data_IF_256808588943
#
_entry.id   IF_256808588943
#
_cell.length_a   1.000
_cell.length_b   1.000
_cell.length_c   1.000
_cell.angle_alpha   90.00
_cell.angle_beta   90.00
_cell.angle_gamma   90.00
#
_symmetry.space_group_name_H-M   'P 1'
#
loop_
_entity.id
_entity.type
_entity.pdbx_description
1 polymer ?
#
# COMPACT_ATOMS: atom_id res chain seq x y z
N UNK A 1 -14.88 -9.94 -4.64
CA UNK A 1 -14.44 -8.62 -5.41
C UNK A 1 -12.95 -9.27 -5.48
N UNK A 2 -12.45 -8.85 -6.36
CA UNK A 2 -10.96 -8.87 -7.52
C UNK A 2 -10.43 -7.37 -6.93
N UNK A 3 -9.77 -6.67 -6.73
CA UNK A 3 -9.60 -4.96 -6.29
C UNK A 3 -7.72 -4.80 -6.95
N UNK A 4 -7.77 -4.12 -7.70
CA UNK A 4 -6.14 -3.80 -8.17
C UNK A 4 -6.32 -2.32 -8.84
N UNK A 5 -4.87 -2.02 -8.76
CA UNK A 5 -4.56 -0.94 -9.93
C UNK A 5 -4.70 -1.31 -11.47
N UNK A 6 -4.65 -0.28 -12.03
CA UNK A 6 -4.71 -0.27 -13.39
C UNK A 6 -3.52 0.66 -14.25
N UNK A 7 -2.77 0.43 -14.69
CA UNK A 7 -1.60 1.58 -14.97
C UNK A 7 -2.54 2.33 -16.35
N UNK A 8 -2.54 4.04 -15.90
CA UNK A 8 -2.74 4.80 -16.65
C UNK A 8 -4.31 5.06 -16.93
N UNK A 9 -5.13 4.48 -15.78
CA UNK A 9 -6.61 3.58 -15.59
C UNK A 9 -7.23 4.42 -14.64
N UNK A 10 -6.42 3.73 -13.25
CA UNK A 10 -7.23 4.32 -12.11
C UNK A 10 -7.07 2.99 -11.62
N UNK A 11 -8.02 2.79 -10.55
CA UNK A 11 -8.06 1.56 -9.79
C UNK A 11 -9.44 0.69 -10.64
N UNK A 12 -9.45 -0.78 -10.27
CA UNK A 12 -10.79 -1.68 -10.86
C UNK A 12 -11.20 -2.73 -9.64
N UNK A 13 -12.41 -3.16 -10.61
CA UNK A 13 -12.49 -4.45 -9.45
C UNK A 13 -13.28 -5.21 -10.11
N UNK A 14 -13.43 -6.69 -10.47
CA UNK A 14 -13.93 -7.47 -10.60
C UNK A 14 -14.58 -8.70 -9.86
N UNK A 15 -15.79 -9.40 -9.94
CA UNK A 15 -16.04 -10.52 -9.66
C UNK A 15 -15.15 -11.96 -9.69
N UNK A 16 -14.59 -12.51 -8.78
CA UNK A 16 -14.00 -13.80 -8.61
C UNK A 16 -14.87 -14.95 -9.66
N UNK A 17 -16.42 -14.82 -9.74
CA UNK A 17 -17.46 -15.31 -10.60
C UNK A 17 -18.07 -14.61 -11.31
N UNK A 18 -18.29 -14.59 -12.15
CA UNK A 18 -19.18 -13.84 -12.96
C UNK A 18 -20.88 -14.46 -13.09
N UNK A 19 -21.43 -13.61 -12.77
CA UNK A 19 -23.35 -14.42 -13.02
C UNK A 19 -23.15 -14.85 -14.28
N UNK A 20 -22.53 -14.00 -15.10
CA UNK A 20 -23.17 -14.17 -16.91
C UNK A 20 -21.99 -15.25 -17.58
N UNK A 21 -21.86 -16.63 -16.87
CA UNK A 21 -21.27 -18.11 -17.19
C UNK A 21 -19.73 -17.78 -17.97
N UNK A 22 -19.07 -16.29 -18.03
CA UNK A 22 -17.80 -15.65 -18.09
C UNK A 22 -17.40 -14.53 -17.33
N UNK A 23 -16.18 -14.33 -16.85
CA UNK A 23 -16.10 -13.21 -16.61
C UNK A 23 -15.58 -12.39 -18.29
N UNK A 24 -16.77 -11.60 -18.10
CA UNK A 24 -16.63 -10.50 -19.37
C UNK A 24 -16.24 -9.15 -19.04
N UNK A 25 -15.96 -7.92 -20.48
CA UNK A 25 -15.60 -6.90 -20.17
C UNK A 25 -16.84 -5.92 -19.25
N UNK A 26 -17.87 -6.72 -18.65
CA UNK A 26 -19.43 -6.61 -17.91
C UNK A 26 -19.02 -6.43 -16.52
N UNK A 27 -18.13 -6.97 -16.37
CA UNK A 27 -18.33 -7.54 -14.91
C UNK A 27 -16.66 -6.48 -14.17
N UNK A 28 -15.82 -5.37 -15.22
CA UNK A 28 -15.05 -4.88 -14.76
C UNK A 28 -15.95 -2.99 -13.86
N UNK A 29 -15.32 -3.05 -13.10
CA UNK A 29 -15.61 -1.26 -12.46
C UNK A 29 -14.73 -0.63 -12.02
N UNK A 30 -14.86 0.42 -12.18
CA UNK A 30 -13.65 1.37 -11.78
C UNK A 30 -14.33 1.62 -10.30
N UNK A 31 -12.68 1.70 -9.30
CA UNK A 31 -13.09 2.01 -7.99
C UNK A 31 -12.62 3.68 -7.74
N UNK A 32 -12.96 4.27 -6.59
CA UNK A 32 -13.26 5.27 -5.69
C UNK A 32 -12.14 5.66 -5.06
N UNK A 33 -10.75 4.31 -5.02
CA UNK A 33 -9.58 4.65 -4.33
C UNK A 33 -9.18 3.47 -4.85
N UNK A 34 -7.80 3.58 -4.91
CA UNK A 34 -6.38 2.39 -5.32
C UNK A 34 -5.29 3.88 -6.20
N UNK A 35 -5.76 4.22 -7.27
CA UNK A 35 -5.20 4.83 -8.05
C UNK A 35 -4.73 3.97 -9.37
N UNK A 36 -3.26 4.40 -9.99
CA UNK A 36 -2.84 3.85 -11.20
C UNK A 36 -1.62 2.83 -10.96
N UNK A 37 -1.56 2.43 -9.38
CA UNK A 37 0.07 2.29 -9.18
C UNK A 37 -0.05 1.57 -7.46
N UNK A 38 -1.25 1.99 -6.75
CA UNK A 38 -1.26 1.84 -5.39
C UNK A 38 -1.49 0.22 -5.11
N UNK A 39 -1.75 -0.06 -3.90
CA UNK A 39 -2.65 -0.68 -3.14
C UNK A 39 -3.72 -0.73 -3.06
N UNK A 40 -4.92 -1.58 -3.35
CA UNK A 40 -6.15 -1.75 -2.88
C UNK A 40 -6.71 -2.82 -1.72
N UNK A 41 -7.31 -2.43 -0.56
CA UNK A 41 -7.38 -3.25 0.97
C UNK A 41 -8.85 -3.10 0.77
N UNK A 42 -9.50 -4.07 0.58
CA UNK A 42 -11.65 -4.03 0.74
C UNK A 42 -10.92 -4.24 2.74
N UNK A 43 -12.31 -3.83 2.84
CA UNK A 43 -12.34 -3.54 4.44
C UNK A 43 -13.30 -5.12 4.69
N UNK A 44 -12.62 -6.18 5.64
CA UNK A 44 -13.04 -7.51 5.63
C UNK A 44 -14.32 -7.36 6.54
N UNK A 45 -14.65 -6.44 6.81
CA UNK A 45 -15.56 -6.59 7.85
C UNK A 45 -17.13 -5.52 7.15
N UNK A 46 -16.42 -4.86 6.28
CA UNK A 46 -17.39 -3.75 5.41
C UNK A 46 -17.16 -4.09 4.00
N UNK A 47 -17.94 -5.06 3.02
CA UNK A 47 -17.83 -4.75 1.99
C UNK A 47 -18.16 -3.41 1.15
N UNK A 48 -18.60 -2.91 1.70
CA UNK A 48 -19.01 -1.57 1.39
C UNK A 48 -17.39 -0.19 1.37
N UNK A 49 -16.69 -0.93 1.73
CA UNK A 49 -15.41 0.20 2.47
C UNK A 49 -14.49 -0.32 1.73
N UNK A 50 -13.50 0.16 0.62
CA UNK A 50 -12.14 -0.06 0.23
C UNK A 50 -11.36 0.94 0.35
N UNK A 51 -9.77 0.56 0.62
CA UNK A 51 -8.70 1.76 1.13
C UNK A 51 -8.17 1.80 -0.05
N UNK A 52 -7.43 2.55 -0.50
CA UNK A 52 -6.34 2.75 -1.75
C UNK A 52 -5.54 3.73 -1.56
N UNK A 53 -4.39 3.62 -2.42
CA UNK A 53 -3.48 4.77 -2.68
C UNK A 53 -2.82 5.34 -1.41
N UNK A 54 -2.47 6.61 -1.18
CA UNK A 54 -2.20 6.92 -0.24
C UNK A 54 -2.81 6.96 1.43
N UNK A 55 -3.81 6.03 1.76
CA UNK A 55 -5.20 5.35 2.55
C UNK A 55 -6.24 6.23 2.25
N UNK A 56 -6.59 6.65 0.88
CA UNK A 56 -8.10 7.23 0.57
C UNK A 56 -9.17 5.71 1.00
N UNK A 57 -10.05 6.24 1.91
CA UNK A 57 -10.93 5.29 2.27
C UNK A 57 -11.96 5.99 1.44
N UNK A 58 -12.75 4.53 0.63
CA UNK A 58 -13.92 5.01 -0.35
C UNK A 58 -14.95 3.87 0.35
N UNK A 59 -16.19 4.63 0.09
CA UNK A 59 -17.78 3.52 0.18
C UNK A 59 -17.67 3.25 -1.25
N UNK A 60 -17.28 2.27 -2.07
CA UNK A 60 -17.50 1.95 -3.29
C UNK A 60 -19.14 1.68 -3.58
N UNK A 61 -19.97 2.06 -2.94
CA UNK A 61 -21.59 1.84 -2.91
C UNK A 61 -22.18 3.37 -3.56
N UNK A 62 -21.72 4.58 -2.38
CA UNK A 62 -21.61 5.77 -2.37
C UNK A 62 -20.69 6.74 -3.66
N UNK A 63 -19.65 6.05 -3.58
CA UNK A 63 -18.49 7.09 -3.91
C UNK A 63 -18.15 8.36 -3.04
N UNK A 64 -18.27 8.20 -1.69
CA UNK A 64 -17.75 9.15 -0.69
C UNK A 64 -16.19 8.72 -0.53
N UNK A 65 -15.28 9.62 -0.28
CA UNK A 65 -13.83 9.54 -0.41
C UNK A 65 -13.51 10.08 0.99
N UNK A 66 -12.36 9.77 1.41
CA UNK A 66 -12.03 10.95 2.90
C UNK A 66 -10.57 10.26 3.04
N UNK A 67 -9.75 10.56 2.69
CA UNK A 67 -8.04 10.43 3.01
C UNK A 67 -8.13 10.57 4.80
N UNK A 68 -7.28 9.24 4.83
CA UNK A 68 -7.45 9.07 6.31
C UNK A 68 -5.65 8.59 6.80
N UNK A 69 -4.77 9.18 6.05
CA UNK A 69 -3.40 9.35 5.96
C UNK A 69 -2.94 9.45 7.36
N UNK A 70 -2.35 8.34 7.91
CA UNK A 70 -1.18 8.93 9.50
C UNK A 70 -0.54 10.11 9.40
N UNK A 71 -0.14 10.68 7.36
CA UNK A 71 1.19 11.58 7.39
C UNK A 71 0.72 12.85 7.82
N UNK A 72 1.04 13.53 8.75
CA UNK A 72 0.72 14.96 8.78
C UNK A 72 0.97 15.65 8.34
N UNK A 73 0.33 17.06 8.20
CA UNK A 73 0.52 18.43 6.94
C UNK A 73 1.96 18.89 7.30
N UNK A 74 2.56 19.49 6.11
CA UNK A 74 3.86 19.38 5.77
C UNK A 74 4.60 20.99 6.76
N UNK A 75 5.67 20.36 7.36
CA UNK A 75 6.42 21.41 8.17
C UNK A 75 7.15 20.63 9.24
N UNK A 76 6.83 19.31 10.35
CA UNK A 76 7.34 18.82 10.89
C UNK A 76 8.63 17.58 10.35
N UNK A 77 8.29 16.47 9.40
CA UNK A 77 8.74 15.54 8.93
C UNK A 77 8.09 15.41 7.16
N UNK A 78 9.57 14.85 6.49
CA UNK A 78 9.35 14.39 5.18
C UNK A 78 9.29 13.25 5.10
N UNK A 79 7.83 13.01 4.63
CA UNK A 79 7.36 11.21 4.36
C UNK A 79 8.28 11.31 3.37
N UNK A 80 9.05 9.81 2.76
CA UNK A 80 9.50 9.01 1.94
C UNK A 80 8.17 8.33 1.18
N UNK A 81 8.15 8.60 -0.33
CA UNK A 81 6.86 7.81 -0.71
C UNK A 81 7.98 7.15 -2.20
N UNK A 82 7.72 6.05 -2.58
CA UNK A 82 7.71 5.44 -3.88
C UNK A 82 6.30 5.13 -4.70
N UNK A 83 6.24 4.71 -5.93
CA UNK A 83 5.02 4.58 -6.61
C UNK A 83 4.49 3.60 -5.94
N UNK A 84 4.50 2.85 -5.51
CA UNK A 84 3.49 2.00 -4.47
C UNK A 84 3.69 2.27 -3.27
N UNK A 85 2.59 2.26 -2.47
CA UNK A 85 2.74 2.58 -0.75
C UNK A 85 2.11 1.33 -0.51
N UNK A 86 2.29 0.23 0.36
CA UNK A 86 1.91 -1.38 1.11
C UNK A 86 0.63 -0.71 2.33
N UNK A 87 -0.55 -1.32 1.64
CA UNK A 87 -1.53 -0.88 2.63
C UNK A 87 -2.11 -2.49 2.50
N UNK A 88 -2.39 -3.06 3.86
CA UNK A 88 -2.89 -4.63 4.23
C UNK A 88 -3.46 -4.92 5.28
N UNK A 89 -4.88 -5.31 5.38
CA UNK A 89 -5.31 -5.97 6.48
C UNK A 89 -5.10 -6.71 6.69
N UNK A 90 -4.81 -7.18 8.18
CA UNK A 90 -4.90 -9.00 8.98
C UNK A 90 -5.83 -9.82 8.49
N UNK A 91 -5.47 -10.74 8.28
CA UNK A 91 -6.01 -11.84 8.23
C UNK A 91 -6.17 -12.39 9.55
N UNK A 92 -5.45 -12.09 10.72
CA UNK A 92 -5.37 -12.81 12.31
C UNK A 92 -6.35 -11.67 12.79
N UNK A 93 -6.37 -10.37 12.49
CA UNK A 93 -7.47 -9.29 12.75
C UNK A 93 -7.90 -8.14 12.01
N UNK A 94 -9.32 -8.95 11.57
CA UNK A 94 -9.59 -8.21 10.44
C UNK A 94 -10.20 -6.58 10.76
N UNK A 95 -9.99 -5.99 11.84
CA UNK A 95 -9.81 -4.70 11.99
C UNK A 95 -8.35 -4.17 11.86
N UNK A 96 -7.73 -5.14 11.73
CA UNK A 96 -6.30 -4.27 11.65
C UNK A 96 -5.73 -4.54 10.60
N UNK A 97 -5.56 -2.90 10.07
CA UNK A 97 -5.14 -2.03 8.85
C UNK A 97 -3.57 -1.55 9.19
N UNK A 98 -2.90 -2.05 7.68
CA UNK A 98 -1.62 -1.60 8.44
C UNK A 98 -0.74 -1.06 6.66
N UNK A 99 -0.45 0.29 6.83
CA UNK A 99 0.18 1.30 6.07
C UNK A 99 1.43 1.43 6.33
N UNK A 100 2.37 1.93 5.19
CA UNK A 100 3.67 2.32 5.64
C UNK A 100 4.46 3.24 4.76
N UNK A 101 5.48 3.94 4.92
CA UNK A 101 6.42 4.82 4.23
C UNK A 101 7.68 4.49 4.59
N UNK A 102 8.20 5.22 4.92
CA UNK A 102 10.00 4.78 5.57
C UNK A 102 9.46 4.52 7.30
N UNK A 103 8.07 4.57 7.62
CA UNK A 103 7.51 4.27 8.86
C UNK A 103 6.42 3.08 8.84
N UNK A 104 5.72 2.32 9.93
CA UNK A 104 5.34 1.41 9.60
C UNK A 104 3.99 2.09 11.08
N UNK A 105 2.86 1.51 10.09
CA UNK A 105 1.69 2.41 11.09
C UNK A 105 0.78 1.22 11.04
N UNK A 106 -0.08 1.84 11.92
CA UNK A 106 -1.31 0.32 12.22
C UNK A 106 -2.67 0.97 12.92
N UNK A 107 -3.94 0.97 12.29
CA UNK A 107 -4.77 1.61 12.65
C UNK A 107 -5.83 0.14 12.84
N UNK A 108 -6.66 0.14 13.79
CA UNK A 108 -7.72 -0.76 13.98
C UNK A 108 -9.61 -0.16 14.14
N UNK A 109 -9.64 1.12 13.65
CA UNK A 109 -10.79 1.95 13.26
C UNK A 109 -10.72 2.73 12.48
N UNK A 110 -10.90 2.33 11.14
CA UNK A 110 -10.74 2.50 9.82
C UNK A 110 -9.89 3.58 9.03
N UNK A 111 -9.18 4.14 10.27
CA UNK A 111 -8.10 5.16 9.77
C UNK A 111 -8.23 6.30 10.65
N UNK A 112 -9.80 6.29 11.73
CA UNK A 112 -9.69 7.40 12.37
C UNK A 112 -8.81 8.30 13.18
N UNK A 113 -7.85 6.91 13.95
CA UNK A 113 -6.41 7.12 14.52
C UNK A 113 -5.03 6.12 14.41
N UNK A 114 -3.84 6.26 13.70
CA UNK A 114 -3.14 5.36 13.68
C UNK A 114 -2.26 5.39 15.05
N UNK A 115 -1.42 4.30 15.13
CA UNK A 115 -0.27 3.91 16.10
C UNK A 115 1.05 4.07 14.88
N UNK A 116 1.98 4.73 15.11
CA UNK A 116 3.72 4.41 14.49
C UNK A 116 3.79 3.07 15.19
N UNK A 117 3.86 1.79 14.67
CA UNK A 117 4.61 0.75 15.41
C UNK A 117 6.50 0.66 15.20
N UNK A 118 7.16 1.79 13.99
CA UNK A 118 8.39 1.94 14.00
C UNK A 118 8.95 3.38 14.19
N UNK A 119 10.11 3.54 14.30
CA UNK A 119 11.00 4.30 13.85
C UNK A 119 11.38 4.01 12.14
N UNK A 120 11.79 5.44 11.63
CA UNK A 120 12.20 4.85 10.37
C UNK A 120 12.79 3.87 10.61
N UNK A 121 12.86 3.22 9.64
CA UNK A 121 13.59 1.55 9.10
C UNK A 121 13.96 1.27 8.07
N UNK A 122 14.25 2.46 7.24
CA UNK A 122 15.11 2.47 5.90
C UNK A 122 16.53 3.46 6.38
N UNK A 123 16.96 3.77 5.16
CA UNK A 123 18.14 4.93 4.81
C UNK A 123 17.84 5.56 3.59
N UNK A 124 17.84 6.67 4.06
CA UNK A 124 17.71 7.76 2.79
C UNK A 124 18.68 7.68 1.35
N UNK A 125 19.67 7.25 1.76
CA UNK A 125 20.36 7.56 0.50
C UNK A 125 21.27 6.01 1.21
N UNK A 126 20.58 4.97 0.36
CA UNK A 126 21.45 3.44 0.25
C UNK A 126 22.46 3.04 -0.50
N UNK A 127 22.71 4.25 -1.29
CA UNK A 127 24.17 4.24 -2.07
C UNK A 127 23.79 3.13 -3.26
N UNK A 128 24.57 3.10 -4.19
CA UNK A 128 25.07 1.67 -5.26
C UNK A 128 25.58 0.60 -4.48
N UNK A 129 24.78 -0.72 -4.78
CA UNK A 129 25.27 -1.57 -4.23
C UNK A 129 26.94 -1.90 -4.67
N UNK A 130 27.66 -2.52 -4.16
CA UNK A 130 28.96 -3.01 -4.21
C UNK A 130 29.25 -4.55 -5.47
N UNK A 131 27.90 -4.90 -5.76
CA UNK A 131 27.96 -6.00 -6.63
C UNK A 131 27.31 -5.62 -7.85
N UNK A 132 27.30 -4.49 -7.82
CA UNK A 132 26.41 -3.70 -9.51
C UNK A 132 27.86 -3.97 -10.04
N UNK A 133 27.79 -4.14 -11.73
CA UNK A 133 29.20 -3.79 -12.04
C UNK A 133 28.72 -2.53 -13.07
N UNK A 134 29.64 -1.61 -13.45
CA UNK A 134 29.86 -0.47 -13.78
C UNK A 134 28.54 0.44 -14.60
N UNK A 135 28.35 -0.64 -15.58
CA UNK A 135 26.80 -0.38 -16.61
C UNK A 135 25.70 -0.34 -15.40
N UNK A 136 25.39 -1.50 -15.20
CA UNK A 136 24.63 -1.19 -13.96
C UNK A 136 24.65 -0.20 -12.96
N UNK A 137 25.52 0.00 -12.48
CA UNK A 137 25.86 1.34 -11.35
C UNK A 137 25.70 2.28 -11.94
N UNK A 138 26.12 2.77 -13.81
CA UNK A 138 25.34 3.63 -14.91
C UNK A 138 24.43 4.00 -14.87
N UNK A 139 23.25 3.11 -15.40
CA UNK A 139 22.13 3.27 -15.30
C UNK A 139 21.23 3.08 -14.36
N UNK A 140 22.18 3.33 -13.09
CA UNK A 140 20.88 3.49 -11.59
C UNK A 140 20.00 5.27 -11.62
N UNK A 141 18.79 5.19 -11.05
CA UNK A 141 18.29 6.39 -11.55
C UNK A 141 19.07 7.87 -10.94
N UNK A 142 19.10 8.32 -11.62
CA UNK A 142 19.86 10.00 -11.07
C UNK A 142 19.02 10.29 -10.00
N UNK A 143 17.28 9.79 -9.70
CA UNK A 143 16.92 10.78 -8.72
C UNK A 143 17.32 9.82 -7.42
N UNK A 144 17.92 10.19 -6.06
CA UNK A 144 18.09 9.13 -4.81
C UNK A 144 16.92 8.45 -4.83
N UNK A 145 17.23 7.32 -4.81
CA UNK A 145 16.19 6.34 -4.44
C UNK A 145 15.11 6.48 -2.89
N UNK A 146 14.61 6.88 -2.53
CA UNK A 146 13.88 7.16 -1.01
C UNK A 146 13.71 6.40 -0.72
N UNK A 147 14.46 5.34 0.42
CA UNK A 147 14.67 4.39 1.59
C UNK A 147 13.06 3.65 1.94
N UNK A 148 12.04 3.24 1.65
CA UNK A 148 10.75 2.79 2.26
C UNK A 148 10.42 1.72 2.56
N UNK A 149 9.13 1.39 3.51
CA UNK A 149 8.68 0.05 3.31
C UNK A 149 7.84 -0.12 2.09
N UNK A 150 8.01 -0.90 1.25
CA UNK A 150 7.60 -1.60 -0.03
C UNK A 150 6.82 -2.51 0.38
N UNK A 151 6.95 -3.31 0.99
CA UNK A 151 5.63 -4.36 1.44
C UNK A 151 5.74 -4.90 2.86
N UNK A 152 4.30 -5.10 3.57
CA UNK A 152 3.80 -5.65 4.64
C UNK A 152 3.27 -6.71 4.10
N UNK A 153 3.53 -8.06 5.25
CA UNK A 153 2.93 -8.99 5.28
C UNK A 153 2.49 -9.40 6.62
N UNK A 154 1.66 -9.51 7.53
CA UNK A 154 0.80 -9.80 8.18
C UNK A 154 1.14 -11.36 8.29
N UNK A 155 1.29 -11.92 9.50
CA UNK A 155 1.17 -13.31 9.93
C UNK A 155 -0.54 -13.49 9.78
N UNK A 156 -1.37 -14.89 9.09
CA UNK A 156 -2.44 -15.27 9.00
C UNK A 156 -3.05 -15.83 10.29
N UNK A 157 -2.00 -16.29 10.71
CA UNK A 157 -2.21 -16.66 12.28
C UNK A 157 -2.43 -16.56 13.53
N UNK A 158 -1.21 -15.27 13.85
CA UNK A 158 -0.37 -14.56 14.95
C UNK A 158 -0.91 -12.81 14.45
N UNK A 159 -1.75 -12.50 15.13
CA UNK A 159 -1.86 -11.04 15.03
C UNK A 159 -0.56 -10.36 15.53
N UNK A 160 0.09 -10.50 16.56
CA UNK A 160 1.63 -9.77 16.77
C UNK A 160 2.67 -9.86 16.02
N UNK A 161 2.15 -10.70 15.03
CA UNK A 161 3.87 -11.54 13.89
C UNK A 161 3.17 -10.52 12.39
N UNK A 162 4.26 -9.33 11.90
CA UNK A 162 4.32 -8.89 10.57
C UNK A 162 5.79 -9.21 9.91
N UNK A 163 5.99 -9.09 8.76
CA UNK A 163 6.97 -9.27 8.06
C UNK A 163 6.88 -7.68 7.63
N UNK A 164 8.04 -6.93 6.54
CA UNK A 164 8.19 -5.99 6.26
C UNK A 164 9.32 -5.96 5.44
N UNK A 165 9.38 -5.25 3.97
CA UNK A 165 10.28 -5.75 2.66
C UNK A 165 10.51 -4.31 2.44
N UNK A 166 11.76 -3.80 2.62
CA UNK A 166 12.25 -2.45 2.09
C UNK A 166 12.85 -2.47 0.85
N UNK A 167 13.00 -1.23 0.17
CA UNK A 167 13.29 -1.18 -1.41
C UNK A 167 14.49 -0.73 -1.26
N UNK A 168 15.19 -1.20 -0.06
CA UNK A 168 16.72 -1.35 0.06
C UNK A 168 17.53 -2.30 -0.75
N UNK A 169 18.28 -2.73 -1.52
CA UNK A 169 19.77 -3.56 -1.43
C UNK A 169 20.56 -3.38 -0.13
N UNK A 170 19.92 -4.35 1.26
CA UNK A 170 21.09 -4.96 2.07
C UNK A 170 21.52 -5.95 1.47
N UNK A 171 23.34 -5.73 1.36
CA UNK A 171 23.84 -6.88 1.22
C UNK A 171 25.01 -6.79 2.45
N UNK A 172 24.13 -7.56 3.52
CA UNK A 172 24.77 -7.84 5.37
C UNK A 172 24.68 -9.73 4.79
#
# INVERSE_FOLDING_TARGET
WVTGAQQDSGAISSPSRSRHSEISLRDWEGLCAGGESGYTAPDPLHPEILYGGTVTRCNVVTGETKNVTPERPAGQLRYRHDWTQPLVFSQADPHALYYANQFLYKTTNGGESWTQLSQDLTREDPGVPANLNETAAADAPADKRRGVIYTIAPSPLRAPLLWIGTDEIDER
#
